data_IF_678852295744
#
_entry.id   IF_678852295744
#
_cell.length_a   1.000
_cell.length_b   1.000
_cell.length_c   1.000
_cell.angle_alpha   90.00
_cell.angle_beta   90.00
_cell.angle_gamma   90.00
#
_symmetry.space_group_name_H-M   'P 1'
#
loop_
_entity.id
_entity.type
_entity.pdbx_description
1 polymer ?
#
# COMPACT_ATOMS: atom_id res chain seq x y z
N UNK A 1 1.07 -21.38 -0.02
CA UNK A 1 2.29 -20.22 -0.08
C UNK A 1 2.07 -19.20 0.37
N UNK A 2 1.14 -18.39 -0.41
CA UNK A 2 1.27 -16.66 0.32
C UNK A 2 0.88 -16.78 1.81
N UNK A 3 -0.22 -17.28 2.15
CA UNK A 3 -0.45 -17.74 3.75
C UNK A 3 0.39 -18.39 4.43
N UNK A 4 1.28 -19.30 4.02
CA UNK A 4 2.23 -19.77 4.87
C UNK A 4 3.10 -18.69 5.26
N UNK A 5 3.34 -18.19 3.95
CA UNK A 5 4.52 -16.99 4.23
C UNK A 5 4.14 -16.20 4.95
N UNK A 6 2.97 -15.57 5.15
CA UNK A 6 2.15 -14.35 6.17
C UNK A 6 2.28 -15.15 7.68
N UNK A 7 2.32 -16.02 7.44
CA UNK A 7 2.24 -16.98 9.04
C UNK A 7 3.84 -16.41 9.42
N UNK A 8 4.84 -17.33 8.78
CA UNK A 8 5.78 -17.28 9.06
C UNK A 8 5.95 -15.17 9.49
N UNK A 9 5.66 -14.57 8.26
CA UNK A 9 6.20 -13.21 8.50
C UNK A 9 5.11 -12.07 10.26
N UNK A 10 3.92 -13.18 10.10
CA UNK A 10 3.47 -12.87 11.47
C UNK A 10 4.26 -13.08 12.62
N UNK A 11 4.91 -14.05 12.81
CA UNK A 11 5.31 -14.44 13.74
C UNK A 11 6.90 -13.91 13.88
N UNK A 12 7.33 -13.40 12.94
CA UNK A 12 8.80 -12.97 12.73
C UNK A 12 8.05 -11.10 13.80
N UNK A 13 7.20 -10.70 12.83
CA UNK A 13 6.84 -9.41 13.42
C UNK A 13 5.91 -9.22 14.96
N UNK A 14 5.35 -10.32 15.48
CA UNK A 14 4.90 -10.52 16.82
C UNK A 14 6.64 -10.55 17.68
N UNK A 15 7.32 -11.65 17.26
CA UNK A 15 8.20 -11.92 17.93
C UNK A 15 9.39 -10.79 18.15
N UNK A 16 8.97 -9.79 17.15
CA UNK A 16 10.29 -8.70 17.14
C UNK A 16 11.29 -9.22 16.53
N UNK A 17 11.54 -10.08 15.51
CA UNK A 17 13.08 -10.30 15.59
C UNK A 17 13.46 -9.67 14.44
N UNK A 18 14.42 -8.73 14.24
CA UNK A 18 15.24 -7.93 13.48
C UNK A 18 14.62 -6.61 13.61
N UNK A 19 13.69 -6.27 14.74
CA UNK A 19 13.14 -4.65 14.36
C UNK A 19 14.64 -4.07 15.55
N UNK A 20 14.94 -2.82 15.18
CA UNK A 20 16.40 -1.92 15.77
C UNK A 20 15.58 -1.31 16.63
N UNK A 21 14.43 -0.90 16.57
CA UNK A 21 14.06 -0.01 18.08
C UNK A 21 12.93 -0.56 19.14
N UNK A 22 12.91 -0.10 20.19
CA UNK A 22 11.83 -0.17 20.93
C UNK A 22 10.86 -1.46 21.54
N UNK A 23 11.26 -1.98 22.51
CA UNK A 23 11.33 -1.63 24.20
C UNK A 23 9.89 -1.70 24.76
N UNK A 24 9.10 -2.64 25.08
CA UNK A 24 8.30 -2.95 25.58
C UNK A 24 7.60 -4.45 25.79
N UNK A 25 7.51 -5.42 24.93
CA UNK A 25 7.10 -6.70 25.24
C UNK A 25 8.34 -7.38 26.24
N UNK A 26 7.83 -7.47 27.18
CA UNK A 26 8.69 -8.80 28.44
C UNK A 26 8.53 -9.85 27.85
N UNK A 27 9.77 -10.06 26.99
CA UNK A 27 10.49 -11.59 26.75
C UNK A 27 12.09 -11.10 26.48
N UNK A 28 12.66 -11.05 27.91
CA UNK A 28 13.97 -10.93 27.95
C UNK A 28 15.05 -12.13 27.32
N UNK A 29 14.41 -13.36 26.83
CA UNK A 29 15.07 -14.79 26.77
C UNK A 29 14.92 -14.83 25.21
N UNK A 30 14.75 -14.03 24.11
CA UNK A 30 14.56 -14.36 22.53
C UNK A 30 15.76 -13.94 22.06
N UNK A 31 16.98 -13.38 22.74
CA UNK A 31 18.43 -12.63 22.42
C UNK A 31 19.44 -14.18 22.11
N UNK A 32 18.73 -15.46 22.52
CA UNK A 32 19.64 -16.67 22.82
C UNK A 32 18.89 -17.83 21.53
N UNK A 33 17.64 -17.51 21.26
CA UNK A 33 17.15 -18.24 20.00
C UNK A 33 17.93 -18.28 18.50
N UNK A 34 19.26 -19.16 18.45
CA UNK A 34 19.78 -19.41 17.79
C UNK A 34 18.97 -20.11 16.49
N UNK A 35 18.58 -19.31 15.72
CA UNK A 35 17.52 -19.59 13.92
C UNK A 35 18.83 -19.86 13.26
N UNK A 36 19.85 -21.15 13.37
CA UNK A 36 20.85 -21.59 12.65
C UNK A 36 19.85 -21.70 11.01
N UNK A 37 19.21 -21.90 10.56
CA UNK A 37 18.31 -22.00 9.51
C UNK A 37 17.38 -20.61 9.12
N UNK A 38 17.64 -19.41 9.32
CA UNK A 38 17.21 -18.07 9.15
C UNK A 38 18.01 -18.10 7.67
N UNK A 39 18.95 -18.31 7.45
CA UNK A 39 19.88 -18.38 5.99
C UNK A 39 19.24 -19.10 4.88
N UNK A 40 18.52 -20.31 5.29
CA UNK A 40 18.26 -21.07 4.52
C UNK A 40 16.39 -20.52 4.40
N UNK A 41 16.14 -20.07 5.23
CA UNK A 41 14.55 -19.57 4.95
C UNK A 41 14.66 -18.34 4.18
N UNK A 42 15.68 -17.52 4.40
CA UNK A 42 15.89 -16.14 3.44
C UNK A 42 16.19 -16.57 2.17
N UNK A 43 16.81 -17.52 1.76
CA UNK A 43 17.47 -18.41 0.58
C UNK A 43 16.11 -18.18 -0.50
N UNK A 44 14.98 -19.53 0.41
CA UNK A 44 13.60 -19.41 -0.05
C UNK A 44 12.78 -19.06 -0.07
N UNK A 45 12.47 -17.47 0.70
CA UNK A 45 11.94 -16.39 0.75
C UNK A 45 12.32 -15.89 -0.30
N UNK A 46 13.51 -15.36 -0.62
CA UNK A 46 14.06 -15.18 -2.24
C UNK A 46 13.45 -15.38 -3.77
N UNK A 47 13.52 -17.04 -3.58
CA UNK A 47 13.52 -18.09 -4.49
C UNK A 47 12.21 -17.61 -4.75
N UNK A 48 11.08 -17.60 -3.96
CA UNK A 48 10.03 -17.34 -3.91
C UNK A 48 9.34 -15.93 -4.65
N UNK A 49 10.28 -14.74 -3.75
CA UNK A 49 9.98 -13.81 -4.31
C UNK A 49 10.08 -13.30 -5.56
N UNK A 50 10.98 -14.09 -6.30
CA UNK A 50 11.84 -13.87 -7.99
C UNK A 50 10.93 -14.77 -8.48
N UNK A 51 10.44 -16.57 -8.28
CA UNK A 51 9.97 -17.06 -8.99
C UNK A 51 8.66 -16.68 -9.74
N UNK A 52 9.49 -17.35 -11.40
CA UNK A 52 8.82 -16.98 -13.04
C UNK A 52 8.36 -18.02 -13.66
N UNK A 53 7.77 -19.01 -12.47
CA UNK A 53 7.24 -20.29 -13.07
C UNK A 53 5.72 -20.42 -14.08
N UNK A 54 6.28 -19.88 -15.41
CA UNK A 54 4.96 -19.66 -16.51
C UNK A 54 3.72 -20.54 -16.36
N UNK A 55 3.75 -21.40 -15.44
CA UNK A 55 2.36 -22.38 -15.19
C UNK A 55 1.17 -21.48 -14.61
N UNK A 56 1.70 -20.44 -13.87
CA UNK A 56 0.46 -19.83 -13.10
C UNK A 56 -0.18 -18.75 -13.67
N UNK A 57 -1.28 -18.23 -13.53
CA UNK A 57 -1.26 -17.28 -14.36
C UNK A 57 -0.63 -15.78 -14.00
N UNK A 58 -0.57 -14.95 -15.13
CA UNK A 58 0.39 -13.51 -14.73
C UNK A 58 0.04 -12.63 -13.78
N UNK A 59 -1.40 -12.36 -14.00
CA UNK A 59 -1.63 -11.97 -12.28
C UNK A 59 -1.54 -12.48 -10.99
N UNK A 60 -1.79 -13.90 -10.72
CA UNK A 60 -1.35 -14.54 -9.72
C UNK A 60 -0.02 -14.56 -9.36
N UNK A 61 1.07 -14.71 -10.43
CA UNK A 61 2.28 -14.61 -9.76
C UNK A 61 2.52 -13.14 -9.71
N UNK A 62 2.18 -11.87 -9.87
CA UNK A 62 2.35 -10.75 -9.43
C UNK A 62 1.69 -10.51 -8.14
N UNK A 63 0.78 -11.15 -7.59
CA UNK A 63 0.44 -10.98 -6.44
C UNK A 63 1.35 -11.75 -5.50
N UNK A 64 1.70 -12.82 -6.28
CA UNK A 64 2.62 -13.50 -5.24
C UNK A 64 3.53 -13.09 -5.16
N UNK A 65 4.55 -12.84 -6.14
CA UNK A 65 5.74 -12.44 -6.12
C UNK A 65 5.90 -10.66 -4.97
N UNK A 66 4.56 -10.25 -4.83
CA UNK A 66 4.47 -8.71 -4.27
C UNK A 66 4.61 -9.39 -2.69
N UNK A 67 3.43 -10.25 -2.46
CA UNK A 67 3.42 -10.58 -0.95
C UNK A 67 5.14 -11.09 -0.79
N UNK A 68 5.71 -12.22 -1.42
CA UNK A 68 7.18 -13.06 -1.19
C UNK A 68 7.80 -11.35 -0.59
N UNK A 69 7.84 -10.68 -1.60
CA UNK A 69 8.68 -9.62 -1.66
C UNK A 69 8.57 -8.75 -0.13
N UNK A 70 7.83 -8.84 0.16
CA UNK A 70 7.31 -7.66 1.21
C UNK A 70 6.86 -8.85 3.00
N UNK A 71 6.94 -10.25 2.20
CA UNK A 71 6.85 -11.51 3.63
C UNK A 71 9.17 -11.32 4.19
N UNK A 72 9.69 -11.40 2.81
CA UNK A 72 11.36 -11.33 2.46
C UNK A 72 11.92 -9.89 3.58
N UNK A 73 11.14 -8.89 2.87
CA UNK A 73 11.37 -7.64 3.85
C UNK A 73 11.46 -7.69 5.81
N UNK A 74 9.90 -7.95 5.96
CA UNK A 74 9.83 -8.40 7.55
C UNK A 74 10.29 -9.10 7.75
N UNK A 75 11.12 -10.19 7.35
CA UNK A 75 11.92 -11.36 7.82
C UNK A 75 13.46 -10.62 7.53
N UNK A 76 14.31 -10.19 7.22
CA UNK A 76 15.24 -10.10 6.86
C UNK A 76 15.62 -8.59 7.31
N UNK A 77 14.61 -7.22 7.54
CA UNK A 77 14.85 -6.14 7.48
C UNK A 77 14.19 -5.70 8.85
N UNK A 78 13.33 -6.63 9.72
CA UNK A 78 12.35 -6.47 10.53
C UNK A 78 11.31 -5.05 10.18
N UNK A 79 11.20 -5.02 8.66
CA UNK A 79 10.15 -4.03 8.28
C UNK A 79 8.98 -4.35 8.39
N UNK A 80 8.41 -4.01 9.31
CA UNK A 80 6.65 -4.06 9.02
C UNK A 80 6.01 -3.82 7.66
N UNK A 81 5.46 -4.41 7.14
CA UNK A 81 4.46 -4.34 5.97
C UNK A 81 3.68 -2.50 6.22
N UNK A 82 3.37 -1.92 5.27
CA UNK A 82 2.57 -1.04 5.26
C UNK A 82 1.52 -0.85 4.64
N UNK A 83 0.08 -0.74 4.93
CA UNK A 83 -0.88 -0.87 4.45
C UNK A 83 -2.28 -0.14 4.82
N UNK A 84 -2.81 1.01 3.90
CA UNK A 84 -3.72 1.68 3.63
C UNK A 84 -5.24 1.66 3.52
N UNK A 85 -5.87 1.88 4.58
CA UNK A 85 -7.62 1.97 4.05
C UNK A 85 -7.76 3.19 4.12
N UNK A 86 -8.31 3.48 3.13
CA UNK A 86 -9.36 4.99 2.98
C UNK A 86 -10.83 4.68 2.93
N UNK A 87 -10.91 5.73 3.75
CA UNK A 87 -12.86 5.70 4.54
C UNK A 87 -13.26 6.78 4.03
N UNK A 88 -14.21 7.43 3.03
CA UNK A 88 -14.66 8.85 2.99
C UNK A 88 -13.43 9.86 3.22
N UNK A 89 -13.53 10.55 4.29
CA UNK A 89 -11.96 11.47 4.55
C UNK A 89 -11.09 11.14 5.16
N UNK A 90 -11.42 9.70 6.04
CA UNK A 90 -10.10 9.15 6.99
C UNK A 90 -9.18 8.45 5.99
N UNK A 91 -8.11 7.75 6.12
CA UNK A 91 -7.04 7.30 5.95
C UNK A 91 -6.42 6.54 7.43
N UNK A 92 -6.76 4.98 6.99
CA UNK A 92 -6.23 4.30 8.38
C UNK A 92 -4.96 3.17 8.08
N UNK A 93 -4.05 3.69 8.71
CA UNK A 93 -2.42 2.98 8.37
C UNK A 93 -2.58 1.79 9.27
N UNK A 94 -2.22 0.67 8.68
CA UNK A 94 -1.97 -0.77 8.92
C UNK A 94 -0.17 -1.00 9.23
N UNK A 95 0.42 -1.25 10.17
CA UNK A 95 1.82 -0.80 9.61
C UNK A 95 2.37 -2.62 10.95
N UNK A 96 1.69 -3.36 10.67
CA UNK A 96 2.14 -4.40 11.31
C UNK A 96 1.47 -5.76 10.98
N UNK A 97 1.60 -6.75 10.57
CA UNK A 97 1.07 -7.99 9.86
C UNK A 97 -0.58 -8.39 10.40
N UNK A 98 -0.15 -8.50 11.88
CA UNK A 98 -1.53 -8.88 12.53
C UNK A 98 -2.68 -8.07 11.90
N UNK A 99 -2.34 -6.63 11.95
CA UNK A 99 -3.47 -5.81 11.21
C UNK A 99 -4.16 -5.96 9.99
N UNK A 100 -2.96 -6.33 8.98
CA UNK A 100 -3.04 -6.22 7.85
C UNK A 100 -3.57 -7.93 7.74
N UNK A 101 -3.66 -8.71 7.72
CA UNK A 101 -4.34 -9.91 8.02
C UNK A 101 -5.73 -9.85 8.63
N UNK A 102 -6.38 -9.26 9.62
CA UNK A 102 -7.51 -8.82 10.10
C UNK A 102 -7.89 -8.34 9.18
N UNK A 103 -7.60 -7.31 8.32
CA UNK A 103 -8.39 -6.88 7.67
C UNK A 103 -8.61 -7.08 5.91
N UNK A 104 -7.41 -7.90 5.54
CA UNK A 104 -7.56 -9.06 4.89
C UNK A 104 -9.00 -10.08 4.69
N UNK A 105 -8.80 -11.07 6.12
CA UNK A 105 -9.98 -11.42 6.31
C UNK A 105 -11.16 -11.19 6.33
N UNK A 106 -11.66 -9.80 6.77
CA UNK A 106 -12.93 -8.85 6.41
C UNK A 106 -13.11 -8.66 5.77
N UNK A 107 -12.02 -8.45 4.19
CA UNK A 107 -12.43 -7.79 2.90
C UNK A 107 -12.94 -9.00 2.25
N UNK A 108 -12.45 -10.26 2.60
CA UNK A 108 -12.34 -11.57 1.73
C UNK A 108 -13.72 -12.04 2.34
N UNK A 109 -14.17 -11.96 3.34
CA UNK A 109 -16.20 -12.24 4.17
C UNK A 109 -16.84 -11.24 3.86
N UNK A 110 -16.76 -10.24 3.98
CA UNK A 110 -17.65 -8.66 3.64
C UNK A 110 -17.65 -8.67 2.19
N UNK A 111 -16.78 -8.96 1.70
CA UNK A 111 -16.92 -8.45 0.30
C UNK A 111 -17.12 -7.01 -0.20
N UNK A 112 -18.09 -7.48 -1.22
CA UNK A 112 -18.09 -5.67 -1.68
C UNK A 112 -19.21 -5.19 -0.61
N UNK A 113 -19.88 -5.74 0.20
CA UNK A 113 -20.36 -4.90 1.55
C UNK A 113 -19.69 -4.39 2.60
N UNK A 114 -17.58 -5.03 2.42
CA UNK A 114 -17.01 -4.70 3.85
C UNK A 114 -17.21 -3.04 4.08
N UNK A 115 -17.11 -2.00 3.07
CA UNK A 115 -17.51 -0.79 3.48
C UNK A 115 -18.48 -0.09 4.13
N UNK A 116 -19.70 -0.37 3.66
CA UNK A 116 -20.95 -0.44 4.38
C UNK A 116 -20.83 -0.95 6.06
N UNK A 117 -20.48 -1.89 5.97
CA UNK A 117 -20.12 -2.36 7.31
C UNK A 117 -19.05 -1.86 8.29
N UNK A 118 -17.82 -0.91 7.67
CA UNK A 118 -17.29 -0.43 8.36
C UNK A 118 -17.72 0.90 8.70
N UNK A 119 -18.75 1.57 7.76
CA UNK A 119 -19.13 2.81 8.48
C UNK A 119 -20.44 2.30 9.69
N UNK A 120 -21.42 0.90 9.76
CA UNK A 120 -22.28 1.04 10.37
C UNK A 120 -22.22 0.33 11.25
N UNK A 121 -21.20 -1.10 11.58
CA UNK A 121 -20.81 -1.63 12.75
C UNK A 121 -20.00 -1.23 13.63
N UNK A 122 -20.22 -0.87 14.79
CA UNK A 122 -19.54 -0.60 15.73
C UNK A 122 -18.53 -1.16 16.11
N UNK A 123 -18.70 -2.57 16.22
CA UNK A 123 -17.46 -3.76 16.25
C UNK A 123 -16.34 -3.45 15.27
N UNK A 124 -16.72 -3.08 14.01
CA UNK A 124 -15.40 -2.83 13.07
C UNK A 124 -15.41 -1.95 13.61
N UNK A 125 -15.83 -0.46 13.78
CA UNK A 125 -15.40 0.52 14.42
C UNK A 125 -14.17 0.15 15.22
N UNK A 126 -14.75 -0.31 16.30
CA UNK A 126 -13.89 -0.91 17.55
C UNK A 126 -12.59 -1.46 17.10
N UNK A 127 -12.87 -2.71 16.00
CA UNK A 127 -11.74 -3.46 15.81
C UNK A 127 -10.42 -2.86 15.10
N UNK A 128 -11.14 -1.76 13.91
CA UNK A 128 -10.51 -0.79 13.22
C UNK A 128 -10.07 0.32 13.96
N UNK A 129 -10.50 0.97 15.30
CA UNK A 129 -10.43 2.19 15.73
C UNK A 129 -10.64 3.58 14.69
N UNK A 130 -11.17 2.95 14.11
CA UNK A 130 -12.24 3.58 13.02
C UNK A 130 -13.41 4.71 14.10
N UNK A 131 -13.69 5.88 14.00
CA UNK A 131 -14.19 6.74 14.14
C UNK A 131 -14.76 7.60 12.83
N UNK A 132 -16.32 7.03 13.00
CA UNK A 132 -17.18 7.20 11.83
C UNK A 132 -17.27 8.93 12.13
N UNK A 133 -17.02 10.17 11.30
CA UNK A 133 -17.39 11.46 11.03
C UNK A 133 -18.80 11.13 10.97
N UNK A 134 -19.21 11.74 12.28
CA UNK A 134 -20.33 11.92 11.89
C UNK A 134 -21.07 12.83 10.53
N UNK A 135 -21.10 12.26 9.56
CA UNK A 135 -21.49 12.44 8.60
C UNK A 135 -22.96 12.92 9.03
N UNK A 136 -23.44 13.87 9.30
CA UNK A 136 -25.17 14.75 9.03
C UNK A 136 -25.85 13.96 8.50
N UNK A 137 -26.25 12.86 8.73
CA UNK A 137 -27.61 11.81 7.71
C UNK A 137 -28.75 13.39 7.86
N UNK A 138 -28.56 13.21 6.28
CA UNK A 138 -28.83 14.36 5.16
C UNK A 138 -30.85 13.61 5.76
N UNK A 139 -31.54 13.73 6.21
CA UNK A 139 -32.96 14.20 6.33
C UNK A 139 -33.10 14.57 5.10
N UNK A 140 -33.63 13.87 4.17
CA UNK A 140 -34.40 14.27 2.85
C UNK A 140 -35.47 14.59 2.84
N UNK A 141 -35.50 16.26 2.59
CA UNK A 141 -36.98 16.88 2.11
C UNK A 141 -37.50 16.29 1.31
N UNK A 142 -38.19 16.24 1.04
CA UNK A 142 -39.03 15.82 -0.10
C UNK A 142 -38.89 17.38 -0.97
N UNK A 143 -38.68 17.10 -2.42
CA UNK A 143 -39.30 17.80 -3.91
C UNK A 143 -39.35 19.41 -3.79
N UNK A 144 -38.62 20.21 -4.80
CA UNK A 144 -39.01 21.18 -5.04
C UNK A 144 -38.47 22.37 -4.85
N UNK A 145 -37.34 22.90 -5.46
CA UNK A 145 -38.09 24.20 -6.45
C UNK A 145 -36.24 24.43 -7.67
N UNK A 146 -36.52 24.85 -8.98
CA UNK A 146 -35.15 25.06 -9.55
C UNK A 146 -34.53 26.59 -9.35
N UNK A 147 -33.59 26.30 -9.41
CA UNK A 147 -32.67 28.01 -9.46
C UNK A 147 -31.74 27.76 -10.30
N UNK A 148 -31.98 28.63 -11.72
CA UNK A 148 -31.07 28.90 -12.71
C UNK A 148 -29.25 29.65 -11.83
N UNK A 149 -28.22 28.63 -11.98
CA UNK A 149 -27.12 29.09 -12.20
C UNK A 149 -26.60 28.77 -13.19
N UNK A 150 -25.88 30.29 -13.48
CA UNK A 150 -25.10 30.05 -15.31
C UNK A 150 -24.16 29.13 -15.36
N UNK A 151 -23.60 28.27 -16.14
CA UNK A 151 -22.74 27.64 -16.28
C UNK A 151 -21.33 28.38 -17.02
N UNK A 152 -20.58 28.90 -15.99
CA UNK A 152 -19.54 28.94 -16.11
C UNK A 152 -18.64 27.90 -16.49
N UNK A 153 -17.87 27.73 -17.85
CA UNK A 153 -16.96 26.04 -18.12
C UNK A 153 -15.95 26.10 -17.29
N UNK A 154 -16.01 25.29 -17.04
CA UNK A 154 -15.31 24.21 -16.25
C UNK A 154 -14.53 23.44 -17.20
N UNK A 155 -14.29 23.60 -18.23
CA UNK A 155 -13.88 22.69 -19.83
C UNK A 155 -12.89 23.17 -20.06
N UNK A 156 -12.72 24.63 -20.19
CA UNK A 156 -11.63 25.73 -20.40
C UNK A 156 -10.67 25.64 -19.19
N UNK A 157 -10.98 25.75 -18.09
CA UNK A 157 -9.99 25.59 -17.13
C UNK A 157 -8.86 24.37 -17.08
N UNK A 158 -9.65 22.98 -17.27
CA UNK A 158 -9.28 21.74 -17.42
C UNK A 158 -8.24 21.57 -18.40
N UNK A 159 -8.87 22.28 -19.82
CA UNK A 159 -7.81 22.04 -21.10
C UNK A 159 -6.57 23.41 -21.00
N UNK A 160 -6.90 24.32 -20.33
CA UNK A 160 -5.37 25.37 -19.93
C UNK A 160 -4.75 25.03 -19.00
N UNK A 161 -4.74 23.69 -18.09
CA UNK A 161 -3.98 23.21 -17.07
C UNK A 161 -3.59 22.28 -17.65
N UNK A 162 -3.88 21.54 -19.15
CA UNK A 162 -3.18 20.06 -19.83
C UNK A 162 -2.21 20.55 -20.75
N UNK A 163 -2.85 22.00 -21.20
CA UNK A 163 -1.50 22.65 -21.90
C UNK A 163 -0.52 23.16 -21.47
N UNK A 164 -0.31 23.87 -20.41
CA UNK A 164 0.48 24.45 -19.48
C UNK A 164 1.52 23.03 -19.15
N UNK A 165 0.66 21.84 -18.47
CA UNK A 165 1.72 20.87 -18.62
C UNK A 165 2.62 20.17 -19.67
N UNK A 166 1.65 20.27 -21.12
CA UNK A 166 2.53 19.99 -21.97
C UNK A 166 3.73 20.74 -22.80
N UNK A 167 3.17 22.02 -22.47
CA UNK A 167 4.42 22.99 -22.67
C UNK A 167 5.69 23.14 -21.59
N UNK A 168 5.76 22.81 -20.28
CA UNK A 168 6.50 22.46 -19.90
C UNK A 168 7.43 21.31 -19.58
N UNK A 169 6.74 20.25 -20.03
CA UNK A 169 7.62 18.99 -20.38
C UNK A 169 8.31 19.26 -21.88
N UNK A 170 7.73 19.92 -22.97
CA UNK A 170 8.50 20.27 -24.37
C UNK A 170 9.57 21.02 -24.04
N UNK A 171 9.56 21.93 -23.15
CA UNK A 171 10.82 22.57 -22.63
C UNK A 171 11.82 22.06 -22.10
N UNK A 172 11.21 21.27 -21.60
CA UNK A 172 12.33 20.17 -20.42
C UNK A 172 13.24 19.31 -21.36
N UNK A 173 12.13 18.70 -22.26
CA UNK A 173 12.69 17.64 -23.47
C UNK A 173 13.85 18.29 -24.13
N UNK A 174 13.60 19.97 -24.70
CA UNK A 174 14.44 20.92 -25.65
C UNK A 174 15.32 20.84 -24.55
N UNK A 175 16.03 21.50 -23.50
CA UNK A 175 16.51 21.34 -22.89
C UNK A 175 17.77 20.21 -22.40
N UNK A 176 17.37 19.08 -22.10
CA UNK A 176 18.28 17.69 -21.88
C UNK A 176 18.78 17.70 -23.28
N UNK A 177 17.80 17.72 -24.51
CA UNK A 177 18.52 17.43 -25.65
C UNK A 177 19.51 18.29 -26.19
N UNK A 178 19.78 19.53 -25.42
CA UNK A 178 20.57 20.70 -26.02
C UNK A 178 21.93 20.29 -25.15
N UNK A 179 22.02 19.71 -23.95
CA UNK A 179 22.83 19.22 -23.27
C UNK A 179 23.58 18.01 -23.71
N UNK A 180 22.80 16.67 -23.74
CA UNK A 180 23.44 16.17 -24.77
C UNK A 180 24.15 15.94 -25.97
N UNK A 181 23.81 17.28 -26.57
CA UNK A 181 24.39 17.61 -27.85
C UNK A 181 26.04 18.38 -27.73
N UNK A 182 25.92 18.80 -26.33
CA UNK A 182 27.59 19.74 -26.35
C UNK A 182 28.39 18.46 -25.66
N UNK A 183 27.51 17.59 -25.20
CA UNK A 183 29.15 16.77 -24.70
C UNK A 183 30.27 15.69 -25.83
N UNK A 184 29.70 15.87 -26.81
CA UNK A 184 30.01 14.89 -28.33
C UNK A 184 31.55 15.73 -28.99
N UNK A 185 31.76 16.93 -28.66
CA UNK A 185 33.16 17.75 -29.43
C UNK A 185 34.20 17.58 -28.52
N UNK A 186 34.92 16.83 -27.79
CA UNK A 186 36.41 17.12 -27.66
C UNK A 186 37.07 15.72 -27.35
N UNK A 187 37.12 15.06 -28.10
CA UNK A 187 38.39 13.87 -28.22
C UNK A 187 38.61 13.27 -29.77
N UNK A 188 39.26 14.44 -30.65
CA UNK A 188 40.17 14.08 -31.44
C UNK A 188 41.24 14.67 -31.92
N UNK A 189 42.72 14.68 -31.15
CA UNK A 189 43.60 15.38 -31.82
C UNK A 189 44.67 15.42 -30.60
#
# INVERSE_FOLDING_TARGET
RVASGENIALMFDILGIGRKYSSSREYEDLDNVDFHQIDQLVTLLNTLATDSNRRRNKAERKVQRSAFRDILKTVEEGVGIEEKLKIQKQTLFFDTWPKVIQLNAFRYALAEGFYRHIEQNTLLQSIFEYVPSASVKGSRPGSAMSFHSSDVDMSLLSSTLSKQKALKEKSKFLKNRKLNKRGDFFEVG
#
